data_IF_324164418123
#
_entry.id   IF_324164418123
#
_cell.length_a   1.000
_cell.length_b   1.000
_cell.length_c   1.000
_cell.angle_alpha   90.00
_cell.angle_beta   90.00
_cell.angle_gamma   90.00
#
_symmetry.space_group_name_H-M   'P 1'
#
loop_
_entity.id
_entity.type
_entity.pdbx_description
1 polymer ?
#
# COMPACT_ATOMS: atom_id res chain seq x y z
N UNK A 1 -29.77 2.35 -25.09
CA UNK A 1 -28.73 1.89 -24.41
C UNK A 1 -27.12 1.96 -25.36
N UNK A 2 -26.40 2.95 -24.82
CA UNK A 2 -25.56 3.01 -26.11
C UNK A 2 -24.33 1.84 -26.16
N UNK A 3 -23.87 1.65 -27.09
CA UNK A 3 -23.11 0.41 -27.73
C UNK A 3 -21.63 0.41 -26.16
N UNK A 4 -21.45 -0.72 -25.86
CA UNK A 4 -20.31 -1.20 -25.11
C UNK A 4 -19.27 -0.77 -26.21
N UNK A 5 -18.54 0.39 -25.84
CA UNK A 5 -17.27 0.59 -26.23
C UNK A 5 -16.44 -0.61 -26.24
N UNK A 6 -16.19 -1.10 -24.92
CA UNK A 6 -14.83 -1.71 -24.64
C UNK A 6 -15.04 -2.88 -24.48
N UNK A 7 -15.01 -3.80 -24.50
CA UNK A 7 -15.50 -5.41 -23.60
C UNK A 7 -14.35 -5.62 -22.64
N UNK A 8 -13.44 -5.13 -22.12
CA UNK A 8 -12.34 -5.37 -20.87
C UNK A 8 -12.20 -3.93 -20.42
N UNK A 9 -11.32 -3.65 -19.72
CA UNK A 9 -10.81 -2.75 -18.86
C UNK A 9 -9.30 -3.33 -17.70
N UNK A 10 -8.35 -2.77 -18.01
CA UNK A 10 -7.26 -3.24 -17.27
C UNK A 10 -6.66 -2.08 -16.04
N UNK A 11 -7.00 -2.17 -15.08
CA UNK A 11 -6.64 -1.78 -13.44
C UNK A 11 -5.29 -1.87 -13.43
N UNK A 12 -3.99 -1.08 -13.47
CA UNK A 12 -2.55 -1.72 -12.90
C UNK A 12 -2.23 -0.44 -12.03
N UNK A 13 -2.11 -1.13 -10.86
CA UNK A 13 -1.72 0.24 -9.64
C UNK A 13 -0.25 -0.40 -9.49
N UNK A 14 0.43 0.85 -9.47
CA UNK A 14 2.02 0.67 -9.01
C UNK A 14 2.03 0.86 -7.91
N UNK A 15 2.71 -0.03 -6.65
CA UNK A 15 2.51 -0.02 -5.46
C UNK A 15 3.11 1.29 -5.23
N UNK A 16 3.33 2.18 -4.05
CA UNK A 16 3.53 3.32 -3.72
C UNK A 16 4.60 4.11 -4.43
N UNK A 17 3.66 4.44 -5.54
CA UNK A 17 4.23 5.30 -6.79
C UNK A 17 3.34 6.70 -6.70
N UNK A 18 3.38 7.37 -5.97
CA UNK A 18 3.17 8.91 -5.96
C UNK A 18 3.46 9.85 -6.50
N UNK A 19 2.80 10.75 -7.01
CA UNK A 19 3.05 11.88 -8.01
C UNK A 19 3.28 13.58 -7.00
N UNK A 20 3.49 13.20 -5.89
CA UNK A 20 3.69 14.68 -5.42
C UNK A 20 2.50 14.36 -4.21
N UNK A 21 2.42 14.95 -2.77
CA UNK A 21 1.59 14.85 -1.85
C UNK A 21 0.03 15.11 -1.73
N UNK A 22 -0.69 14.87 -1.29
CA UNK A 22 -2.27 15.18 -1.37
C UNK A 22 -2.40 16.73 -0.07
N UNK A 23 -3.85 17.17 -0.58
CA UNK A 23 -3.92 18.36 0.01
C UNK A 23 -3.77 18.53 1.27
N UNK A 24 -4.48 17.61 1.84
CA UNK A 24 -4.44 17.06 3.83
C UNK A 24 -3.34 16.07 3.93
N UNK A 25 -1.89 15.73 3.18
CA UNK A 25 -0.22 15.10 3.30
C UNK A 25 -0.56 15.64 4.86
N UNK A 26 0.28 17.12 4.78
CA UNK A 26 0.39 17.81 6.55
C UNK A 26 0.22 16.90 7.31
N UNK A 27 -1.75 16.74 7.55
CA UNK A 27 -2.56 16.41 8.68
C UNK A 27 -1.57 14.92 9.15
N UNK A 28 -1.08 14.08 7.94
CA UNK A 28 -0.58 13.02 8.41
C UNK A 28 1.15 12.96 8.49
N UNK A 29 1.69 14.41 8.51
CA UNK A 29 3.24 13.91 8.38
C UNK A 29 3.74 13.93 7.60
N UNK A 30 2.73 14.07 6.07
CA UNK A 30 3.47 13.52 4.51
C UNK A 30 3.42 14.87 3.88
N UNK A 31 3.66 15.85 4.18
CA UNK A 31 3.55 17.35 3.62
C UNK A 31 4.75 17.19 1.93
N UNK A 32 5.87 16.64 2.21
CA UNK A 32 6.36 16.50 1.32
C UNK A 32 7.19 14.94 0.38
N UNK A 33 5.78 14.23 0.54
CA UNK A 33 5.91 13.30 -0.15
C UNK A 33 5.81 13.06 -1.51
N UNK A 34 7.19 12.57 -2.74
CA UNK A 34 7.02 12.74 -3.97
C UNK A 34 7.96 11.80 -4.30
N UNK A 35 6.86 9.98 -4.42
CA UNK A 35 8.04 9.48 -4.54
C UNK A 35 8.74 9.15 -6.22
N UNK A 36 7.82 9.59 -6.53
CA UNK A 36 8.65 9.87 -8.30
C UNK A 36 9.59 10.58 -8.70
N UNK A 37 9.27 12.06 -8.15
CA UNK A 37 9.46 13.19 -8.49
C UNK A 37 11.49 12.84 -7.31
N UNK A 38 11.41 12.42 -6.38
CA UNK A 38 12.36 11.65 -5.35
C UNK A 38 13.53 10.65 -6.01
N UNK A 39 12.66 9.81 -6.79
CA UNK A 39 13.33 9.00 -6.94
C UNK A 39 14.18 9.20 -8.66
N UNK A 40 13.53 10.39 -9.54
CA UNK A 40 14.27 10.80 -10.07
C UNK A 40 15.13 12.06 -10.37
N UNK A 41 15.53 12.50 -8.90
CA UNK A 41 16.38 13.27 -8.28
C UNK A 41 17.87 12.48 -7.77
N UNK A 42 17.25 11.18 -7.20
CA UNK A 42 18.33 10.53 -6.45
C UNK A 42 18.76 9.50 -7.69
N UNK A 43 18.29 8.68 -8.67
CA UNK A 43 18.54 8.17 -9.11
C UNK A 43 19.39 8.42 -10.73
N UNK A 44 20.80 7.59 -11.00
CA UNK A 44 21.94 8.24 -11.57
C UNK A 44 21.41 8.07 -13.41
N UNK A 45 20.89 6.91 -13.61
CA UNK A 45 20.35 7.45 -15.08
C UNK A 45 18.61 6.54 -14.66
N UNK A 46 17.62 7.45 -14.48
CA UNK A 46 16.33 6.96 -14.41
C UNK A 46 15.68 7.05 -15.53
N UNK A 47 15.14 6.01 -16.12
CA UNK A 47 14.83 5.74 -17.32
C UNK A 47 13.09 4.68 -17.50
N UNK A 48 11.85 5.69 -17.81
CA UNK A 48 10.73 5.13 -17.58
C UNK A 48 9.44 5.67 -19.21
N UNK A 49 10.53 5.02 -20.06
CA UNK A 49 10.18 5.31 -21.53
C UNK A 49 8.71 5.28 -21.91
N UNK A 50 7.97 4.02 -21.34
CA UNK A 50 6.71 3.80 -21.58
C UNK A 50 5.92 4.78 -20.83
N UNK A 51 6.07 4.67 -19.42
CA UNK A 51 5.31 5.84 -19.03
C UNK A 51 5.32 7.27 -19.52
N UNK A 52 6.81 8.05 -19.62
CA UNK A 52 7.07 8.65 -20.30
C UNK A 52 6.46 9.24 -22.11
N UNK A 53 6.02 7.85 -22.70
CA UNK A 53 4.75 7.93 -23.58
C UNK A 53 3.38 8.54 -23.58
N UNK A 54 3.26 7.77 -22.32
CA UNK A 54 1.86 8.19 -21.85
C UNK A 54 1.81 9.05 -21.13
N UNK A 55 2.48 10.00 -20.81
CA UNK A 55 2.80 11.30 -20.12
C UNK A 55 3.00 11.71 -18.89
N UNK A 56 3.58 10.88 -18.28
CA UNK A 56 3.96 11.20 -16.79
C UNK A 56 4.74 12.35 -16.60
N UNK A 57 5.55 12.52 -17.37
CA UNK A 57 6.33 13.55 -17.19
C UNK A 57 5.31 15.23 -18.04
N UNK A 58 4.48 14.83 -18.27
CA UNK A 58 3.39 16.20 -18.58
C UNK A 58 2.66 16.39 -17.47
N UNK A 59 2.49 14.96 -16.37
CA UNK A 59 1.22 15.53 -15.37
C UNK A 59 2.77 15.79 -13.91
N UNK A 60 3.97 15.30 -14.54
CA UNK A 60 4.41 15.87 -12.75
C UNK A 60 6.01 16.17 -13.68
N UNK A 61 6.57 17.02 -13.15
CA UNK A 61 7.89 17.68 -13.44
C UNK A 61 9.12 16.64 -12.97
N UNK A 62 9.66 16.33 -13.80
CA UNK A 62 10.67 15.12 -13.57
C UNK A 62 12.27 14.77 -14.16
N UNK A 63 12.78 15.03 -13.02
CA UNK A 63 14.46 15.54 -13.53
C UNK A 63 15.40 15.20 -14.60
N UNK A 64 15.18 13.84 -15.01
CA UNK A 64 15.57 12.87 -16.14
C UNK A 64 14.66 12.70 -17.22
N UNK A 65 13.46 12.67 -16.99
CA UNK A 65 12.33 12.53 -17.95
C UNK A 65 11.92 13.71 -18.41
N UNK A 66 11.97 14.14 -19.57
CA UNK A 66 10.98 15.36 -20.37
C UNK A 66 9.91 15.18 -20.57
N UNK A 67 8.89 16.20 -20.34
CA UNK A 67 7.23 15.95 -21.10
C UNK A 67 7.54 15.31 -22.71
N UNK A 68 6.14 15.12 -23.10
CA UNK A 68 6.51 14.44 -24.56
C UNK A 68 5.27 15.81 -25.33
N UNK A 69 5.50 16.08 -26.34
CA UNK A 69 4.69 16.66 -27.15
C UNK A 69 2.93 16.46 -27.52
N UNK A 70 2.72 14.85 -27.77
CA UNK A 70 1.85 14.23 -27.88
C UNK A 70 1.59 12.74 -27.56
N UNK A 71 1.11 13.09 -25.41
CA UNK A 71 1.12 11.66 -25.64
C UNK A 71 0.39 10.36 -25.92
N UNK A 72 0.89 8.96 -26.21
CA UNK A 72 0.00 7.94 -25.96
C UNK A 72 -1.32 7.94 -25.88
N UNK A 73 -1.68 8.64 -24.53
CA UNK A 73 -2.62 8.33 -23.37
C UNK A 73 -3.05 9.87 -23.20
N UNK A 74 -4.32 9.45 -22.06
CA UNK A 74 -4.97 10.70 -21.11
C UNK A 74 -3.70 10.31 -19.95
N UNK A 75 -4.07 11.62 -19.21
CA UNK A 75 -3.32 11.69 -18.29
C UNK A 75 -3.84 12.53 -17.10
N UNK A 76 -4.11 12.59 -16.19
CA UNK A 76 -4.48 13.58 -15.06
C UNK A 76 -3.86 13.07 -13.61
N UNK A 77 -4.04 13.77 -12.76
CA UNK A 77 -4.00 13.83 -11.36
C UNK A 77 -5.36 13.96 -10.41
N UNK A 78 -5.06 12.66 -9.48
CA UNK A 78 -6.64 12.87 -8.37
C UNK A 78 -6.19 13.29 -7.43
N UNK A 79 -6.85 13.92 -6.72
CA UNK A 79 -6.97 14.00 -4.78
C UNK A 79 -7.50 12.71 -4.60
N UNK A 80 -7.48 11.97 -3.51
CA UNK A 80 -8.71 10.84 -2.59
C UNK A 80 -9.31 12.07 -1.89
N UNK A 81 -10.56 11.82 -1.82
CA UNK A 81 -11.53 12.46 -1.36
C UNK A 81 -12.24 11.80 -0.25
N UNK A 82 -12.01 10.63 0.38
CA UNK A 82 -11.54 10.00 1.51
C UNK A 82 -11.28 10.15 2.60
N UNK A 83 -11.54 10.06 3.59
CA UNK A 83 -10.51 10.28 5.15
C UNK A 83 -9.84 9.03 5.55
N UNK A 84 -8.43 9.19 5.25
CA UNK A 84 -7.96 7.90 5.99
C UNK A 84 -6.40 7.75 5.58
N UNK A 85 -5.34 7.52 6.39
CA UNK A 85 -4.22 7.18 5.50
C UNK A 85 -3.52 5.63 6.05
N UNK A 86 -4.43 4.68 5.04
CA UNK A 86 -4.51 3.18 5.26
C UNK A 86 -4.85 2.81 3.67
N UNK A 87 -4.36 2.22 3.11
CA UNK A 87 -4.00 1.54 2.10
C UNK A 87 -5.72 0.59 1.71
N UNK A 88 -6.19 0.34 2.32
CA UNK A 88 -7.52 -0.31 2.42
C UNK A 88 -8.66 1.59 1.93
N UNK A 89 -8.56 2.34 2.67
CA UNK A 89 -9.10 3.56 2.12
C UNK A 89 -9.30 3.35 0.88
N UNK A 90 -8.29 3.79 0.39
CA UNK A 90 -7.77 4.65 -1.28
C UNK A 90 -8.45 3.39 -2.11
N UNK A 91 -7.84 2.07 -1.63
CA UNK A 91 -8.26 1.11 -2.73
C UNK A 91 -10.07 0.61 -3.00
N UNK A 92 -10.41 1.18 -1.89
CA UNK A 92 -11.93 1.26 -1.85
C UNK A 92 -12.74 2.55 -2.80
N UNK A 93 -11.72 3.48 -2.62
CA UNK A 93 -12.42 5.12 -3.02
C UNK A 93 -11.82 4.72 -4.63
N UNK A 94 -10.91 4.28 -5.42
CA UNK A 94 -10.65 3.41 -6.39
C UNK A 94 -11.92 2.47 -6.98
N UNK A 95 -12.48 1.96 -6.59
CA UNK A 95 -13.81 0.98 -6.50
C UNK A 95 -14.86 1.61 -6.44
N UNK A 96 -15.09 3.13 -6.32
CA UNK A 96 -16.55 4.44 -6.20
C UNK A 96 -17.00 4.02 -4.81
N UNK A 97 -16.30 3.54 -3.46
CA UNK A 97 -16.55 3.86 -2.33
C UNK A 97 -16.06 4.99 -1.47
N UNK A 98 -16.69 6.19 -1.39
CA UNK A 98 -16.64 7.20 -0.35
C UNK A 98 -16.19 6.97 1.04
N UNK A 99 -15.42 6.61 1.50
CA UNK A 99 -14.70 6.69 3.20
C UNK A 99 -14.98 7.79 4.00
N UNK A 100 -15.66 8.10 4.89
CA UNK A 100 -15.71 8.90 5.80
C UNK A 100 -15.71 8.63 6.91
N UNK A 101 -15.60 7.56 7.55
CA UNK A 101 -14.55 7.27 8.84
C UNK A 101 -13.65 6.16 8.49
N UNK A 102 -12.18 6.21 8.45
CA UNK A 102 -11.42 5.73 8.72
C UNK A 102 -11.61 4.61 9.06
N UNK A 103 -10.67 3.60 8.76
CA UNK A 103 -10.38 2.38 9.54
C UNK A 103 -9.24 2.65 10.49
N UNK A 104 -9.93 1.54 11.70
CA UNK A 104 -9.03 1.40 12.44
C UNK A 104 -7.93 0.98 12.27
N UNK A 105 -6.66 1.31 13.02
CA UNK A 105 -5.43 0.81 12.39
C UNK A 105 -4.70 0.47 13.52
N UNK A 106 -3.85 -0.69 13.88
CA UNK A 106 -3.05 -0.81 14.89
C UNK A 106 -1.39 -0.85 14.70
N UNK A 107 -0.76 -0.12 13.97
CA UNK A 107 0.62 0.13 13.35
C UNK A 107 1.67 0.22 14.51
N UNK A 108 0.05 1.37 15.85
CA UNK A 108 1.22 1.67 16.83
C UNK A 108 0.93 0.59 18.09
N UNK A 109 -0.26 0.34 18.40
CA UNK A 109 -0.48 -0.72 19.52
C UNK A 109 -0.27 -1.99 19.43
N UNK A 110 -0.14 -2.84 18.14
CA UNK A 110 -1.10 -4.12 17.78
C UNK A 110 -1.74 -4.09 17.88
N UNK A 111 -2.64 -5.20 17.66
CA UNK A 111 -4.09 -6.00 18.01
C UNK A 111 -4.33 -5.66 19.57
N UNK A 112 -5.34 -4.88 19.71
CA UNK A 112 -6.01 -5.65 20.89
C UNK A 112 -5.88 -7.19 22.03
N UNK A 113 -5.69 -7.18 22.90
CA UNK A 113 -5.07 -8.69 23.54
C UNK A 113 -6.46 -9.53 23.42
N UNK A 114 -7.86 -9.11 23.59
CA UNK A 114 -8.81 -9.25 23.66
C UNK A 114 -9.17 -10.29 22.36
N UNK A 115 -8.70 -9.67 21.05
CA UNK A 115 -8.44 -10.29 19.97
C UNK A 115 -7.70 -11.49 19.83
N UNK A 116 -6.54 -11.55 20.33
CA UNK A 116 -5.55 -12.56 20.19
C UNK A 116 -5.73 -13.71 21.08
N UNK A 117 -6.39 -13.24 22.28
CA UNK A 117 -6.54 -14.33 23.51
C UNK A 117 -7.54 -14.87 22.69
N UNK A 118 -8.95 -14.36 22.20
CA UNK A 118 -9.73 -15.26 21.56
C UNK A 118 -9.54 -16.33 20.20
N UNK A 119 -8.50 -15.48 19.62
CA UNK A 119 -7.56 -16.18 18.24
C UNK A 119 -6.97 -17.54 18.85
N UNK A 120 -5.87 -17.26 19.69
CA UNK A 120 -5.36 -18.58 20.47
C UNK A 120 -6.35 -19.24 21.22
N UNK A 121 -7.24 -19.19 21.74
CA UNK A 121 -8.61 -19.99 22.12
C UNK A 121 -9.03 -21.17 20.97
N UNK A 122 -9.37 -20.10 19.72
CA UNK A 122 -9.52 -20.74 19.10
C UNK A 122 -8.83 -22.03 18.00
N UNK A 123 -7.41 -21.63 17.94
CA UNK A 123 -6.61 -22.07 17.16
C UNK A 123 -5.73 -23.51 17.95
N UNK A 124 -5.63 -22.76 19.46
CA UNK A 124 -4.85 -23.57 20.34
C UNK A 124 -3.73 -23.48 20.10
N UNK A 125 -3.25 -22.38 19.47
CA UNK A 125 -1.92 -21.84 19.40
C UNK A 125 -1.93 -20.47 19.96
N UNK A 126 -0.32 -20.38 20.57
CA UNK A 126 0.32 -19.14 21.09
C UNK A 126 0.90 -18.19 19.84
N UNK A 127 0.00 -16.74 20.36
CA UNK A 127 0.13 -15.88 19.25
C UNK A 127 1.65 -15.08 19.70
N UNK A 128 2.57 -15.17 18.79
CA UNK A 128 3.39 -14.05 18.96
C UNK A 128 3.56 -13.22 17.65
N UNK A 129 4.48 -12.18 17.63
CA UNK A 129 4.50 -10.70 16.96
C UNK A 129 4.06 -9.55 17.65
N UNK A 130 2.42 -9.66 16.90
CA UNK A 130 1.48 -8.29 17.54
C UNK A 130 2.37 -7.13 17.42
N UNK A 131 2.80 -6.87 16.45
CA UNK A 131 3.39 -5.37 15.81
C UNK A 131 3.46 -5.43 14.47
N UNK A 132 3.87 -3.79 14.45
CA UNK A 132 3.78 -3.68 12.96
C UNK A 132 5.44 -3.65 12.08
N UNK A 133 5.00 -4.54 11.11
CA UNK A 133 6.36 -4.87 10.49
C UNK A 133 6.62 -5.56 9.19
N UNK A 134 7.73 -5.32 8.36
CA UNK A 134 7.29 -6.41 7.17
C UNK A 134 7.31 -7.47 7.19
N UNK A 135 6.54 -8.59 6.09
CA UNK A 135 6.74 -9.72 6.33
C UNK A 135 8.05 -11.01 6.16
N UNK A 136 8.76 -10.15 5.32
CA UNK A 136 9.89 -10.53 5.58
C UNK A 136 10.78 -10.35 6.71
N UNK A 137 10.99 -8.97 7.38
CA UNK A 137 11.46 -8.78 8.56
C UNK A 137 10.94 -9.61 10.13
N UNK A 138 9.55 -9.68 10.25
CA UNK A 138 9.12 -10.47 11.35
C UNK A 138 9.34 -11.81 10.67
N UNK A 139 9.23 -12.72 9.28
CA UNK A 139 9.63 -13.85 9.10
C UNK A 139 11.17 -14.52 9.68
N UNK A 140 12.51 -13.28 9.34
CA UNK A 140 13.48 -13.04 9.70
C UNK A 140 13.61 -13.10 11.38
N UNK A 141 12.94 -12.78 12.10
CA UNK A 141 12.62 -12.84 13.48
C UNK A 141 12.03 -13.51 14.04
N UNK A 142 10.92 -14.50 13.66
CA UNK A 142 10.32 -15.34 14.43
C UNK A 142 9.98 -16.49 13.91
N UNK A 143 10.01 -17.10 12.11
CA UNK A 143 9.62 -18.07 12.00
C UNK A 143 10.51 -19.37 12.54
N UNK A 144 11.40 -19.24 12.83
CA UNK A 144 12.12 -20.25 13.79
C UNK A 144 11.61 -20.64 14.66
N UNK A 145 11.18 -20.06 15.40
CA UNK A 145 10.11 -20.15 16.88
C UNK A 145 8.38 -20.59 16.78
N UNK A 146 8.44 -19.95 15.13
CA UNK A 146 6.67 -20.69 14.94
C UNK A 146 6.58 -22.05 14.44
N UNK A 147 7.95 -22.14 13.34
CA UNK A 147 8.11 -23.85 13.21
C UNK A 147 8.41 -24.94 14.79
N UNK A 148 9.73 -24.20 15.73
CA UNK A 148 10.08 -25.13 16.61
C UNK A 148 8.75 -25.39 17.37
N UNK A 149 8.14 -24.56 17.80
CA UNK A 149 6.62 -24.50 18.75
C UNK A 149 5.41 -24.24 18.90
N UNK A 150 5.44 -24.44 17.41
CA UNK A 150 3.73 -24.45 16.75
C UNK A 150 3.25 -23.43 16.73
N UNK A 151 3.79 -21.96 16.73
CA UNK A 151 3.23 -20.80 17.64
C UNK A 151 2.44 -20.18 16.30
N UNK A 152 1.63 -19.03 16.65
CA UNK A 152 1.15 -18.51 15.08
C UNK A 152 1.76 -16.79 15.13
N UNK A 153 2.56 -16.60 14.07
CA UNK A 153 2.70 -14.93 14.56
C UNK A 153 1.54 -14.30 13.23
N UNK A 154 1.18 -13.55 14.22
CA UNK A 154 0.08 -12.42 14.24
C UNK A 154 0.82 -10.61 13.93
N UNK A 155 0.60 -10.29 12.58
CA UNK A 155 0.90 -8.79 12.70
C UNK A 155 0.41 -7.72 11.70
N UNK A 156 0.89 -6.46 11.79
CA UNK A 156 0.36 -6.33 10.80
C UNK A 156 1.32 -5.18 10.12
N UNK A 157 1.19 -4.59 8.85
CA UNK A 157 2.17 -4.15 7.98
C UNK A 157 1.48 -2.48 7.92
N UNK A 158 2.54 -1.52 6.91
CA UNK A 158 1.93 -0.72 7.10
C UNK A 158 0.45 -0.27 6.10
N UNK A 159 0.13 -1.41 5.63
CA UNK A 159 -1.48 -1.55 5.39
C UNK A 159 -2.11 -1.92 6.11
N UNK A 160 -1.71 -1.85 7.38
CA UNK A 160 -3.36 -1.83 8.80
C UNK A 160 -3.55 -2.69 8.66
N UNK A 161 -3.85 -4.12 7.80
CA UNK A 161 -4.81 -5.43 7.27
C UNK A 161 -3.62 -6.43 8.83
N UNK A 162 -4.63 -7.27 9.21
CA UNK A 162 -4.64 -8.06 10.27
C UNK A 162 -3.82 -9.30 9.71
N UNK A 163 -2.68 -9.60 9.34
CA UNK A 163 -1.87 -10.60 9.01
C UNK A 163 -1.24 -11.98 9.54
N UNK A 164 -1.43 -13.15 9.02
CA UNK A 164 -1.12 -14.60 9.67
C UNK A 164 0.01 -14.74 8.79
N UNK A 165 0.95 -15.54 9.47
CA UNK A 165 1.92 -16.45 8.74
C UNK A 165 1.45 -17.68 9.07
N UNK A 166 2.04 -18.69 7.80
CA UNK A 166 1.76 -19.74 7.96
C UNK A 166 2.88 -20.57 7.28
N UNK A 167 3.40 -21.77 7.50
CA UNK A 167 4.21 -22.24 7.13
C UNK A 167 3.90 -24.14 6.99
N UNK A 168 4.77 -24.92 5.86
CA UNK A 168 4.15 -26.28 5.47
C UNK A 168 4.24 -27.23 6.68
N UNK A 169 5.03 -27.03 7.59
CA UNK A 169 5.66 -27.77 8.65
C UNK A 169 4.83 -28.19 9.67
N UNK A 170 4.00 -26.53 10.68
CA UNK A 170 2.92 -26.75 11.64
C UNK A 170 1.53 -26.33 11.41
N UNK A 171 1.65 -25.39 10.15
CA UNK A 171 0.07 -24.86 10.14
C UNK A 171 0.23 -24.48 8.34
#
# INVERSE_FOLDING_TARGET
MGKQKYNRIFIIVVDSLGVGALNDAPDYGDANTDTLGHISQNVGEFKIPNLQKLGIANLHGLKQVAPVSRPMGYYTKLNEASTGKDTMTGHWEMMGLHITKPFRTFTETGFPEELLEELSRRTGRVIIGNKSASGTEILDELAEEEIAEGHMIVYTSADSVLQICGNEETF
#
